data_IF_428003135102
#
_entry.id   IF_428003135102
#
_cell.length_a   1.000
_cell.length_b   1.000
_cell.length_c   1.000
_cell.angle_alpha   90.00
_cell.angle_beta   90.00
_cell.angle_gamma   90.00
#
_symmetry.space_group_name_H-M   'P 1'
#
loop_
_entity.id
_entity.type
_entity.pdbx_description
1 polymer ?
#
# COMPACT_ATOMS: atom_id res chain seq x y z
N UNK A 1 -10.56 13.25 28.55
CA UNK A 1 -11.42 11.71 27.97
C UNK A 1 -9.65 11.26 27.51
N UNK A 2 -9.66 9.89 28.21
CA UNK A 2 -8.60 9.01 27.58
C UNK A 2 -8.64 7.94 26.90
N UNK A 3 -7.96 8.01 25.75
CA UNK A 3 -8.63 7.08 24.17
C UNK A 3 -7.27 5.65 24.51
N UNK A 4 -7.77 4.73 24.32
CA UNK A 4 -7.02 3.68 24.14
C UNK A 4 -6.64 3.09 22.80
N UNK A 5 -6.07 2.99 21.94
CA UNK A 5 -5.27 2.03 20.86
C UNK A 5 -4.18 1.29 20.95
N UNK A 6 -4.58 0.36 19.89
CA UNK A 6 -3.70 -0.74 19.91
C UNK A 6 -4.23 -1.56 18.86
N UNK A 7 -3.40 -2.27 18.11
CA UNK A 7 -3.53 -2.75 16.81
C UNK A 7 -3.73 -4.28 17.39
N UNK A 8 -4.17 -5.15 16.90
CA UNK A 8 -4.85 -6.96 16.99
C UNK A 8 -5.22 -7.18 15.62
N UNK A 9 -4.99 -8.63 15.60
CA UNK A 9 -5.73 -9.23 14.78
C UNK A 9 -7.02 -9.99 15.54
N UNK A 10 -8.24 -9.68 14.87
CA UNK A 10 -9.44 -10.64 15.01
C UNK A 10 -8.88 -12.00 14.69
N UNK A 11 -9.38 -13.06 15.92
CA UNK A 11 -9.76 -14.07 15.64
C UNK A 11 -11.11 -14.30 15.58
N UNK A 12 -11.60 -15.42 14.71
CA UNK A 12 -13.51 -16.19 14.94
C UNK A 12 -13.98 -14.91 15.26
N UNK A 13 -14.19 -14.14 14.59
CA UNK A 13 -15.07 -12.49 14.75
C UNK A 13 -15.07 -11.70 15.92
N UNK A 14 -13.91 -12.73 16.77
CA UNK A 14 -13.64 -11.82 18.36
C UNK A 14 -12.62 -11.25 18.23
N UNK A 15 -12.40 -9.83 18.94
CA UNK A 15 -11.33 -8.78 19.21
C UNK A 15 -10.98 -8.97 20.62
N UNK A 16 -9.42 -9.93 20.70
CA UNK A 16 -9.28 -10.34 22.39
C UNK A 16 -8.84 -8.90 23.04
N UNK A 17 -9.43 -8.17 23.80
CA UNK A 17 -8.68 -7.06 24.49
C UNK A 17 -7.48 -7.76 25.33
N UNK A 18 -6.46 -6.75 25.10
CA UNK A 18 -5.06 -7.10 26.35
C UNK A 18 -5.66 -7.32 27.44
N UNK A 19 -4.86 -7.75 28.19
CA UNK A 19 -4.67 -8.72 29.71
C UNK A 19 -5.12 -6.87 30.95
N UNK A 20 -4.28 -6.22 30.43
CA UNK A 20 -4.15 -4.57 30.87
C UNK A 20 -5.36 -4.02 30.56
N UNK A 21 -6.93 -4.32 29.91
CA UNK A 21 -7.84 -4.04 30.01
C UNK A 21 -8.90 -4.83 30.49
N UNK A 22 -8.47 -5.65 31.02
CA UNK A 22 -10.00 -6.64 31.73
C UNK A 22 -10.38 -6.48 32.59
N UNK A 23 -10.63 -5.14 33.09
CA UNK A 23 -11.23 -4.50 34.15
C UNK A 23 -12.56 -4.00 33.22
N UNK A 24 -12.70 -3.66 32.00
CA UNK A 24 -13.53 -3.12 31.18
C UNK A 24 -14.58 -4.16 30.41
N UNK A 25 -14.33 -5.75 30.97
CA UNK A 25 -15.03 -6.44 30.63
C UNK A 25 -16.91 -6.28 31.36
N UNK A 26 -16.71 -6.15 32.56
CA UNK A 26 -17.97 -5.86 33.45
C UNK A 26 -18.99 -4.23 32.61
N UNK A 27 -17.86 -3.72 31.77
CA UNK A 27 -18.41 -2.28 31.38
C UNK A 27 -18.71 -1.90 29.79
N UNK A 28 -19.94 -0.96 29.79
CA UNK A 28 -20.67 -0.67 28.56
C UNK A 28 -19.44 0.39 27.60
N UNK A 29 -18.75 -0.18 26.77
CA UNK A 29 -17.57 0.28 26.14
C UNK A 29 -17.83 0.41 24.56
N UNK A 30 -17.49 1.60 24.18
CA UNK A 30 -17.67 1.96 22.72
C UNK A 30 -16.10 1.70 21.98
N UNK A 31 -16.57 1.05 20.75
CA UNK A 31 -15.10 0.55 20.29
C UNK A 31 -15.59 1.40 18.63
N UNK A 32 -14.09 1.67 18.33
CA UNK A 32 -13.81 2.42 17.16
C UNK A 32 -13.34 1.34 17.21
N UNK A 33 -13.01 0.68 15.37
CA UNK A 33 -12.48 -0.22 14.81
C UNK A 33 -11.64 0.61 12.93
N UNK A 34 -10.40 0.85 13.11
CA UNK A 34 -9.65 0.78 11.94
C UNK A 34 -9.32 -0.15 11.52
N UNK A 35 -9.74 -0.70 10.13
CA UNK A 35 -8.74 -1.53 9.15
C UNK A 35 -8.48 -0.68 8.09
N UNK A 36 -6.97 -1.42 8.51
CA UNK A 36 -5.73 -1.26 7.78
C UNK A 36 -5.99 -2.13 6.92
N UNK A 37 -6.51 -1.84 5.37
CA UNK A 37 -6.36 -2.55 4.27
C UNK A 37 -5.20 -2.97 3.91
N UNK A 38 -4.37 -3.93 4.54
CA UNK A 38 -3.01 -4.36 4.03
C UNK A 38 -3.84 -4.65 2.86
N UNK A 39 -3.17 -4.14 2.01
CA UNK A 39 -3.33 -4.45 0.12
C UNK A 39 -2.40 -6.07 0.42
N UNK A 40 -3.46 -7.11 0.61
CA UNK A 40 -2.90 -8.07 0.65
C UNK A 40 -1.66 -8.18 -0.57
N UNK A 41 -0.61 -8.45 -0.80
CA UNK A 41 0.43 -8.23 -1.30
C UNK A 41 0.13 -8.68 -2.62
N UNK A 42 -0.50 -7.61 -3.55
CA UNK A 42 -1.10 -8.24 -4.69
C UNK A 42 0.30 -9.29 -5.23
N UNK A 43 -0.18 -10.56 -5.58
CA UNK A 43 0.41 -11.21 -6.62
C UNK A 43 0.19 -10.53 -7.78
N UNK A 44 0.87 -9.09 -7.77
CA UNK A 44 1.57 -9.12 -9.27
C UNK A 44 2.51 -10.37 -9.13
N UNK A 45 1.49 -11.02 -9.82
CA UNK A 45 2.14 -11.42 -11.51
C UNK A 45 2.83 -10.05 -11.98
N UNK A 46 4.01 -9.98 -11.46
CA UNK A 46 4.98 -9.04 -12.40
C UNK A 46 4.56 -9.47 -13.16
N UNK A 47 3.45 -9.23 -14.19
CA UNK A 47 3.72 -9.13 -15.64
C UNK A 47 5.19 -8.51 -15.60
N UNK A 48 6.12 -9.31 -16.29
CA UNK A 48 7.55 -8.75 -16.92
C UNK A 48 7.07 -7.72 -18.12
N UNK A 49 6.97 -7.17 -17.81
CA UNK A 49 6.97 -5.83 -18.69
C UNK A 49 8.27 -5.11 -18.42
N UNK A 50 9.09 -6.03 -18.21
CA UNK A 50 10.38 -5.42 -18.54
C UNK A 50 10.40 -4.59 -19.38
N UNK A 51 10.67 -3.04 -18.83
CA UNK A 51 10.65 -1.67 -20.15
C UNK A 51 12.49 -2.91 -20.97
N UNK A 52 12.57 -3.33 -22.05
CA UNK A 52 13.49 -3.22 -22.49
C UNK A 52 14.34 -2.08 -23.05
N UNK A 53 15.90 -2.11 -22.53
CA UNK A 53 16.32 -0.99 -22.93
C UNK A 53 16.90 -1.22 -24.37
N UNK A 54 16.46 -0.30 -24.68
CA UNK A 54 16.66 -0.53 -26.33
C UNK A 54 17.89 0.38 -26.40
N UNK A 55 19.27 -0.31 -26.58
CA UNK A 55 20.53 0.64 -27.27
C UNK A 55 20.37 1.14 -28.18
N UNK A 56 19.82 2.53 -29.25
CA UNK A 56 20.01 2.95 -30.04
C UNK A 56 21.42 3.33 -30.32
N UNK A 57 21.90 2.40 -31.58
CA UNK A 57 23.10 3.26 -32.21
C UNK A 57 23.08 4.58 -32.55
N UNK A 58 23.25 5.90 -31.77
CA UNK A 58 22.74 7.00 -32.49
C UNK A 58 24.30 7.90 -33.12
N UNK A 59 25.16 7.36 -33.01
CA UNK A 59 26.55 7.73 -33.34
C UNK A 59 26.64 7.73 -34.78
N UNK A 60 26.52 9.29 -35.49
CA UNK A 60 26.06 9.92 -36.80
C UNK A 60 24.93 10.13 -36.95
N UNK A 61 23.67 10.08 -36.06
CA UNK A 61 22.37 11.12 -36.42
C UNK A 61 22.65 12.19 -35.98
N UNK A 62 22.20 12.97 -36.67
CA UNK A 62 22.71 14.54 -36.59
C UNK A 62 20.53 14.99 -36.69
N UNK A 63 20.22 15.64 -35.36
CA UNK A 63 19.59 16.49 -35.84
C UNK A 63 19.04 17.39 -35.98
N UNK A 64 18.14 17.36 -37.65
CA UNK A 64 18.21 18.49 -38.20
C UNK A 64 16.67 19.33 -37.44
N UNK A 65 16.63 20.53 -37.28
CA UNK A 65 16.08 21.23 -36.47
C UNK A 65 15.22 21.99 -37.14
N UNK A 66 15.53 21.86 -38.15
CA UNK A 66 15.23 22.71 -39.41
C UNK A 66 13.50 21.67 -39.65
N UNK A 67 13.55 20.85 -40.24
CA UNK A 67 12.54 19.53 -40.60
C UNK A 67 11.21 19.25 -39.12
N UNK A 68 12.12 19.39 -38.42
CA UNK A 68 11.23 19.28 -36.79
C UNK A 68 10.51 20.52 -36.57
N UNK A 69 10.80 21.71 -37.02
CA UNK A 69 9.80 22.97 -36.68
C UNK A 69 8.90 23.08 -37.76
N UNK A 70 9.22 22.15 -38.87
CA UNK A 70 7.81 22.36 -40.23
C UNK A 70 6.45 22.02 -39.81
N UNK A 71 6.37 21.18 -38.33
CA UNK A 71 4.94 20.68 -37.87
C UNK A 71 4.15 21.44 -37.12
#
# INVERSE_FOLDING_TARGET
MQTFEFKLKPQNGMIKLPPHFQQWDDKQVRIILLIEEIESPVQTQKDRYAFDAISLKTKGFRFNREEANER
#
